data_IF_642187012956
#
_entry.id   IF_642187012956
#
_cell.length_a   1.000
_cell.length_b   1.000
_cell.length_c   1.000
_cell.angle_alpha   90.00
_cell.angle_beta   90.00
_cell.angle_gamma   90.00
#
_symmetry.space_group_name_H-M   'P 1'
#
loop_
_entity.id
_entity.type
_entity.pdbx_description
1 polymer ?
#
# COMPACT_ATOMS: atom_id res chain seq x y z
N UNK A 1 18.10 89.76 -40.46
CA UNK A 1 17.62 90.94 -40.69
C UNK A 1 18.22 92.66 -41.13
N UNK A 2 19.34 92.71 -40.39
CA UNK A 2 19.71 93.86 -40.95
C UNK A 2 20.98 94.09 -41.95
N UNK A 3 21.97 92.31 -42.00
CA UNK A 3 22.51 92.00 -42.78
C UNK A 3 22.03 91.77 -44.22
N UNK A 4 20.44 91.59 -44.23
CA UNK A 4 19.24 91.37 -45.60
C UNK A 4 18.91 92.65 -45.95
N UNK A 5 18.25 93.68 -45.16
CA UNK A 5 18.75 94.87 -45.89
C UNK A 5 19.86 96.01 -46.53
N UNK A 6 20.44 95.27 -45.54
CA UNK A 6 22.06 96.28 -46.38
C UNK A 6 22.50 95.25 -47.73
N UNK A 7 22.22 93.75 -48.41
CA UNK A 7 22.42 93.59 -49.30
C UNK A 7 20.78 94.15 -50.85
N UNK A 8 20.10 94.45 -50.04
CA UNK A 8 18.83 95.00 -50.61
C UNK A 8 19.50 96.64 -51.49
N UNK A 9 19.27 97.41 -50.17
CA UNK A 9 20.24 98.93 -50.29
C UNK A 9 21.57 98.80 -51.89
N UNK A 10 22.21 97.68 -51.66
CA UNK A 10 23.31 97.44 -52.54
C UNK A 10 23.09 97.03 -54.02
N UNK A 11 21.80 96.23 -54.03
CA UNK A 11 21.10 96.13 -55.60
C UNK A 11 20.44 97.47 -56.67
N UNK A 12 20.04 98.33 -55.50
CA UNK A 12 19.65 99.52 -55.87
C UNK A 12 20.70 100.79 -56.07
N UNK A 13 21.96 100.43 -55.72
CA UNK A 13 22.89 101.17 -55.24
C UNK A 13 23.57 100.99 -56.84
N UNK A 14 23.71 99.79 -57.35
CA UNK A 14 24.77 99.25 -58.13
C UNK A 14 23.88 99.35 -59.63
N UNK A 15 22.45 99.70 -59.43
CA UNK A 15 21.80 99.67 -60.65
C UNK A 15 21.97 101.54 -61.15
N UNK A 16 21.63 102.01 -60.00
CA UNK A 16 21.67 103.67 -59.84
C UNK A 16 22.83 104.04 -60.58
N UNK A 17 24.35 103.44 -60.44
CA UNK A 17 25.44 103.52 -60.64
C UNK A 17 25.83 102.62 -62.13
N UNK A 18 25.14 102.42 -62.30
CA UNK A 18 25.27 101.40 -64.03
C UNK A 18 24.40 102.23 -65.04
N UNK A 19 23.40 102.58 -64.34
CA UNK A 19 22.85 104.06 -65.15
C UNK A 19 23.55 104.89 -65.30
N UNK A 20 24.23 105.60 -64.08
CA UNK A 20 25.04 107.03 -64.35
C UNK A 20 26.35 106.34 -64.99
N UNK A 21 26.85 105.19 -64.61
CA UNK A 21 28.07 105.10 -65.86
C UNK A 21 27.68 104.62 -67.83
N UNK A 22 26.37 104.32 -67.80
CA UNK A 22 25.64 104.44 -68.89
C UNK A 22 25.44 105.31 -69.41
N UNK A 23 25.15 106.68 -68.70
CA UNK A 23 25.15 108.16 -69.18
C UNK A 23 26.35 109.20 -68.84
N UNK A 24 26.75 108.44 -68.52
CA UNK A 24 28.06 109.32 -68.86
C UNK A 24 29.54 108.52 -69.80
N UNK A 25 28.81 107.43 -70.69
CA UNK A 25 29.91 107.05 -71.54
C UNK A 25 30.26 107.61 -72.55
N UNK A 26 30.97 107.62 -73.11
CA UNK A 26 31.75 108.47 -74.03
C UNK A 26 31.84 107.76 -75.34
N UNK A 27 30.89 108.08 -76.47
CA UNK A 27 31.11 106.93 -77.75
C UNK A 27 32.30 106.64 -78.40
N UNK A 28 32.90 106.25 -78.38
CA UNK A 28 34.44 105.76 -79.22
C UNK A 28 33.91 105.03 -80.73
N UNK A 29 34.88 106.00 -81.45
CA UNK A 29 34.63 104.91 -83.11
C UNK A 29 35.44 103.62 -83.24
N UNK A 30 34.68 102.61 -83.37
CA UNK A 30 34.56 101.18 -83.71
C UNK A 30 35.92 100.83 -83.84
N UNK A 31 36.64 99.89 -82.97
CA UNK A 31 37.50 99.16 -83.96
C UNK A 31 37.41 97.71 -82.35
N UNK A 32 36.90 96.25 -82.81
CA UNK A 32 36.59 95.55 -81.82
C UNK A 32 35.66 95.44 -81.13
N UNK A 33 34.66 95.90 -80.37
CA UNK A 33 33.95 96.25 -79.53
C UNK A 33 32.43 96.57 -80.28
N UNK A 34 31.35 95.81 -79.25
CA UNK A 34 29.69 95.90 -80.20
C UNK A 34 29.52 97.00 -79.87
N UNK A 35 28.55 97.64 -80.75
CA UNK A 35 28.01 99.11 -80.68
C UNK A 35 26.84 98.43 -79.95
N UNK A 36 26.41 99.12 -78.87
CA UNK A 36 25.43 99.35 -78.07
C UNK A 36 24.09 100.52 -78.36
N UNK A 37 23.35 100.80 -78.90
CA UNK A 37 22.36 101.46 -78.80
C UNK A 37 22.03 101.75 -76.91
N UNK A 38 22.67 103.12 -76.41
CA UNK A 38 22.96 103.65 -75.22
C UNK A 38 21.39 103.85 -74.88
N UNK A 39 20.61 104.64 -75.50
CA UNK A 39 18.91 104.50 -75.43
C UNK A 39 18.21 103.09 -75.02
N UNK A 40 18.75 102.09 -75.73
CA UNK A 40 17.64 101.31 -75.33
C UNK A 40 18.67 100.52 -74.42
N UNK A 41 19.71 100.62 -73.76
CA UNK A 41 19.95 100.12 -72.49
C UNK A 41 19.41 100.87 -71.40
N UNK A 42 19.81 102.72 -71.73
CA UNK A 42 19.09 102.57 -70.39
C UNK A 42 17.38 102.49 -70.47
N UNK A 43 16.84 102.03 -71.35
CA UNK A 43 15.05 102.07 -71.27
C UNK A 43 14.77 100.85 -70.78
N UNK A 44 15.88 99.35 -70.84
CA UNK A 44 15.91 98.49 -70.14
C UNK A 44 16.36 98.45 -68.82
N UNK A 45 17.40 99.17 -68.43
CA UNK A 45 17.81 100.09 -66.46
C UNK A 45 16.52 100.37 -66.28
N UNK A 46 16.16 101.09 -67.14
CA UNK A 46 14.52 102.42 -66.55
C UNK A 46 13.46 100.94 -66.08
N UNK A 47 13.11 99.90 -66.87
CA UNK A 47 12.62 98.99 -66.93
C UNK A 47 12.92 97.75 -65.52
N UNK A 48 13.99 97.55 -65.86
CA UNK A 48 14.40 96.81 -64.50
C UNK A 48 15.00 97.73 -63.24
N UNK A 49 14.89 98.99 -63.40
CA UNK A 49 14.40 99.73 -62.17
C UNK A 49 12.96 99.98 -61.42
N UNK A 50 11.93 99.98 -62.11
CA UNK A 50 10.96 99.97 -62.10
C UNK A 50 10.21 98.58 -61.45
N UNK A 51 10.58 97.24 -62.30
CA UNK A 51 10.28 96.34 -62.16
C UNK A 51 11.05 95.13 -61.13
N UNK A 52 12.05 95.25 -60.73
CA UNK A 52 12.90 94.81 -59.69
C UNK A 52 12.66 94.76 -57.89
N UNK A 53 11.80 96.13 -57.59
CA UNK A 53 11.59 96.47 -56.25
C UNK A 53 10.82 95.35 -56.36
N UNK A 54 9.73 95.32 -56.60
CA UNK A 54 8.08 94.65 -56.32
C UNK A 54 8.50 92.99 -56.21
N UNK A 55 9.05 92.83 -57.24
CA UNK A 55 9.51 91.42 -57.40
C UNK A 55 10.57 90.75 -56.35
N UNK A 56 11.58 91.64 -55.75
CA UNK A 56 12.93 91.30 -54.93
C UNK A 56 11.53 91.95 -53.00
N UNK A 57 10.35 91.87 -53.22
CA UNK A 57 10.07 92.69 -51.82
C UNK A 57 9.22 91.22 -52.04
N UNK A 58 8.53 90.92 -52.65
CA UNK A 58 7.58 89.88 -52.95
C UNK A 58 8.53 88.45 -52.60
N UNK A 59 9.52 88.44 -53.04
CA UNK A 59 11.02 87.24 -52.67
C UNK A 59 10.98 86.95 -51.38
N UNK A 60 10.83 88.13 -50.90
CA UNK A 60 11.85 88.63 -49.80
C UNK A 60 10.30 88.05 -48.64
N UNK A 61 9.02 88.58 -48.88
CA UNK A 61 7.91 88.84 -47.82
C UNK A 61 7.64 86.30 -48.04
N UNK A 62 7.90 85.87 -49.26
CA UNK A 62 7.99 84.73 -49.40
C UNK A 62 8.56 83.62 -48.03
N UNK A 63 9.87 84.29 -48.49
CA UNK A 63 11.31 83.76 -47.25
C UNK A 63 11.12 84.27 -46.30
N UNK A 64 10.06 85.28 -45.24
CA UNK A 64 10.15 85.36 -44.51
C UNK A 64 8.56 84.86 -43.69
N UNK A 65 7.63 84.58 -44.62
CA UNK A 65 6.81 83.35 -44.40
C UNK A 65 6.89 82.18 -44.32
N UNK A 66 7.90 81.75 -45.16
CA UNK A 66 8.77 80.20 -44.84
C UNK A 66 9.12 80.04 -43.51
N UNK A 67 10.10 81.41 -43.02
CA UNK A 67 10.79 81.08 -42.38
C UNK A 67 9.99 80.56 -40.48
N UNK A 68 8.49 81.85 -40.73
CA UNK A 68 7.94 81.77 -40.08
C UNK A 68 6.85 80.39 -39.19
N UNK A 69 6.68 80.02 -41.04
CA UNK A 69 6.07 78.29 -41.24
C UNK A 69 6.83 77.76 -40.22
N UNK A 70 8.37 77.14 -40.91
CA UNK A 70 9.68 76.31 -40.28
C UNK A 70 9.66 77.04 -38.56
N UNK A 71 9.39 77.90 -38.46
CA UNK A 71 9.47 78.18 -36.66
C UNK A 71 8.45 77.32 -36.20
N UNK A 72 6.92 77.74 -36.51
CA UNK A 72 6.24 76.88 -36.27
C UNK A 72 5.96 75.91 -36.07
N UNK A 73 6.39 74.84 -37.36
CA UNK A 73 6.39 73.64 -37.79
C UNK A 73 7.54 73.02 -36.53
N UNK A 74 8.48 73.26 -36.51
CA UNK A 74 9.27 72.80 -35.25
C UNK A 74 8.90 72.59 -33.94
N UNK A 75 8.07 74.03 -33.44
CA UNK A 75 8.25 74.06 -32.46
C UNK A 75 6.25 73.27 -32.38
N UNK A 76 5.67 72.88 -33.14
CA UNK A 76 4.73 71.74 -33.41
C UNK A 76 4.75 70.91 -32.70
N UNK A 77 6.10 70.31 -33.98
CA UNK A 77 6.35 68.77 -33.72
C UNK A 77 7.22 68.56 -32.07
N UNK A 78 7.82 69.32 -31.67
CA UNK A 78 8.67 69.64 -30.33
C UNK A 78 7.57 69.24 -29.22
N UNK A 79 6.44 69.95 -29.36
CA UNK A 79 5.05 69.45 -28.90
C UNK A 79 4.55 68.49 -28.95
N UNK A 80 4.12 67.77 -29.97
CA UNK A 80 3.81 66.72 -30.18
C UNK A 80 4.74 65.34 -29.77
N UNK A 81 6.51 65.54 -29.98
CA UNK A 81 7.09 64.68 -29.74
C UNK A 81 7.24 64.53 -28.32
N UNK A 82 6.91 65.42 -27.17
CA UNK A 82 7.27 65.70 -26.06
C UNK A 82 6.02 65.08 -25.07
N UNK A 83 4.78 65.60 -26.00
CA UNK A 83 3.55 65.09 -25.49
C UNK A 83 3.17 63.24 -25.71
N UNK A 84 3.54 62.68 -26.68
CA UNK A 84 3.68 61.58 -27.53
C UNK A 84 4.70 61.00 -26.09
N UNK A 85 5.70 61.22 -25.19
CA UNK A 85 7.08 60.30 -24.49
C UNK A 85 6.00 61.20 -23.44
N UNK A 86 5.51 61.52 -22.67
CA UNK A 86 4.87 61.73 -21.47
C UNK A 86 3.94 60.79 -21.12
N UNK A 87 2.81 60.61 -22.71
CA UNK A 87 1.89 59.22 -22.79
C UNK A 87 2.55 58.31 -22.72
N UNK A 88 3.38 58.01 -23.59
CA UNK A 88 4.48 56.72 -23.49
C UNK A 88 4.35 56.33 -22.11
N UNK A 89 5.01 57.40 -21.30
CA UNK A 89 5.76 57.32 -20.19
C UNK A 89 4.41 56.86 -19.11
N UNK A 90 3.70 57.39 -19.39
CA UNK A 90 2.17 57.05 -18.51
C UNK A 90 1.70 55.83 -18.99
N UNK A 91 1.56 55.11 -19.91
CA UNK A 91 0.85 53.87 -20.32
C UNK A 91 2.11 52.71 -19.46
N UNK A 92 3.89 52.84 -20.01
CA UNK A 92 4.50 51.98 -19.17
C UNK A 92 4.76 52.08 -17.72
N UNK A 93 4.21 53.53 -16.95
CA UNK A 93 4.03 52.84 -15.61
C UNK A 93 2.89 52.23 -15.20
N UNK A 94 1.46 52.65 -16.01
CA UNK A 94 0.17 51.92 -15.72
C UNK A 94 0.67 50.00 -15.75
N UNK A 95 0.99 49.99 -17.02
CA UNK A 95 1.58 48.47 -17.19
C UNK A 95 2.56 47.66 -16.59
N UNK A 96 3.49 48.57 -15.66
CA UNK A 96 4.12 48.21 -14.88
C UNK A 96 3.53 47.55 -13.48
N UNK A 97 2.44 48.76 -12.80
CA UNK A 97 1.61 48.85 -11.72
C UNK A 97 0.36 47.99 -11.83
N UNK A 98 -0.08 47.08 -12.90
CA UNK A 98 -0.93 46.14 -13.41
C UNK A 98 -0.20 45.03 -13.23
N UNK A 99 0.86 45.00 -14.29
CA UNK A 99 1.65 43.88 -13.77
C UNK A 99 2.20 43.41 -12.42
N UNK A 100 3.19 44.38 -11.72
CA UNK A 100 3.24 44.17 -10.30
C UNK A 100 1.90 43.55 -9.73
N UNK A 101 0.98 44.38 -9.74
CA UNK A 101 -0.28 43.86 -8.74
C UNK A 101 -0.88 42.55 -9.45
N UNK A 102 -0.57 41.85 -10.71
CA UNK A 102 -1.09 40.58 -11.19
C UNK A 102 -0.10 39.46 -10.62
N UNK A 103 1.15 39.79 -10.65
CA UNK A 103 2.67 39.26 -9.95
C UNK A 103 2.09 38.92 -8.31
N UNK A 104 1.54 40.28 -7.79
CA UNK A 104 1.27 39.98 -6.24
C UNK A 104 0.15 39.32 -5.95
N UNK A 105 -0.74 39.31 -6.79
CA UNK A 105 -1.91 38.47 -6.59
C UNK A 105 -1.82 36.77 -6.78
N UNK A 106 -0.60 36.50 -7.97
CA UNK A 106 -0.41 35.27 -8.56
C UNK A 106 0.31 34.33 -7.71
N UNK A 107 0.78 35.13 -6.82
CA UNK A 107 2.14 34.50 -6.07
C UNK A 107 1.14 34.33 -4.65
N UNK A 108 0.55 35.35 -4.06
CA UNK A 108 -0.43 35.09 -3.04
C UNK A 108 -1.80 33.87 -3.38
N UNK A 109 -2.33 33.78 -3.99
CA UNK A 109 -2.92 32.46 -4.55
C UNK A 109 -2.13 31.48 -4.47
N UNK A 110 -0.70 31.13 -4.86
CA UNK A 110 0.20 29.85 -5.32
C UNK A 110 0.60 29.40 -3.27
N UNK A 111 0.89 30.47 -2.76
CA UNK A 111 1.06 30.35 -1.49
C UNK A 111 -0.03 29.87 -0.39
N UNK A 112 -1.26 30.59 -0.93
CA UNK A 112 -2.85 29.80 -0.30
C UNK A 112 -2.88 28.50 -0.66
N UNK A 113 -2.40 28.32 -1.98
CA UNK A 113 -2.59 26.73 -2.37
C UNK A 113 -2.04 25.60 -2.10
N UNK A 114 -0.12 26.39 -1.66
CA UNK A 114 0.51 25.51 -1.61
C UNK A 114 0.32 25.34 0.39
N UNK A 115 -0.18 25.87 1.01
CA UNK A 115 -0.15 25.93 2.26
C UNK A 115 -1.90 24.90 2.04
N UNK A 116 -3.03 25.20 1.61
CA UNK A 116 -4.03 24.19 2.00
C UNK A 116 -3.50 22.77 1.22
N UNK A 117 -2.65 22.75 0.44
CA UNK A 117 -2.36 21.35 -0.49
C UNK A 117 -1.23 20.15 0.78
N UNK A 118 -0.39 21.17 1.88
CA UNK A 118 0.62 20.86 3.33
C UNK A 118 -0.30 20.67 3.97
N UNK A 119 -1.20 21.01 4.39
CA UNK A 119 -2.30 21.09 5.24
C UNK A 119 -3.19 19.54 5.21
N UNK A 120 -3.70 19.58 3.96
CA UNK A 120 -4.65 18.19 3.68
C UNK A 120 -3.52 16.86 3.14
N UNK A 121 -2.32 17.44 2.74
CA UNK A 121 -1.40 15.77 2.90
C UNK A 121 -1.19 15.55 4.50
N UNK A 122 -0.97 16.71 5.13
CA UNK A 122 -0.48 16.65 6.53
C UNK A 122 -2.13 15.73 7.12
N UNK A 123 -2.76 15.72 7.18
CA UNK A 123 -3.86 15.51 7.73
C UNK A 123 -4.48 13.99 7.12
N UNK A 124 -4.22 13.97 5.63
CA UNK A 124 -3.77 12.38 5.40
C UNK A 124 -3.04 11.27 5.50
N UNK A 125 -1.67 12.12 5.79
CA UNK A 125 -0.45 11.01 6.53
C UNK A 125 -1.30 10.54 7.78
N UNK A 126 -1.18 11.52 8.99
CA UNK A 126 -1.92 11.39 10.33
C UNK A 126 -2.88 10.43 10.16
N UNK A 127 -4.05 10.52 9.39
CA UNK A 127 -4.79 9.63 9.32
C UNK A 127 -4.50 8.15 8.74
N UNK A 128 -3.92 7.73 7.69
CA UNK A 128 -3.41 7.11 6.98
C UNK A 128 -2.11 6.12 8.28
N UNK A 129 -1.58 7.21 9.16
CA UNK A 129 -0.82 6.62 9.82
C UNK A 129 -1.43 5.31 11.24
N UNK A 130 -2.89 6.54 11.77
CA UNK A 130 -4.07 6.25 12.89
C UNK A 130 -4.47 4.93 12.54
N UNK A 131 -4.65 4.56 10.76
CA UNK A 131 -5.58 3.81 10.40
C UNK A 131 -4.68 2.70 10.34
N UNK A 132 -3.20 2.60 9.88
CA UNK A 132 -2.46 1.52 9.76
C UNK A 132 -1.85 1.32 11.22
N UNK A 133 -1.82 1.93 12.46
CA UNK A 133 -1.55 1.66 13.76
C UNK A 133 -2.56 0.92 14.24
N UNK A 134 -3.97 1.45 13.94
CA UNK A 134 -5.41 0.43 14.57
C UNK A 134 -5.20 -1.18 13.58
N UNK A 135 -5.00 -1.24 12.62
CA UNK A 135 -5.14 -2.09 11.80
C UNK A 135 -4.00 -3.46 12.55
N UNK A 136 -2.35 -3.13 12.65
CA UNK A 136 -1.59 -3.68 13.23
C UNK A 136 -2.00 -4.07 14.45
N UNK A 137 -2.78 -3.38 15.24
CA UNK A 137 -3.21 -3.37 16.43
C UNK A 137 -4.52 -4.77 16.74
N UNK A 138 -5.38 -4.33 16.07
CA UNK A 138 -6.28 -5.37 15.42
C UNK A 138 -5.37 -6.85 15.07
N UNK A 139 -5.17 -6.88 14.35
CA UNK A 139 -4.03 -7.90 13.55
C UNK A 139 -3.44 -8.85 14.66
N UNK A 140 -2.66 -8.06 15.84
CA UNK A 140 -1.97 -8.65 16.51
C UNK A 140 -2.56 -9.33 17.73
N UNK A 141 -3.77 -8.68 17.96
CA UNK A 141 -5.12 -8.82 18.72
C UNK A 141 -5.58 -10.68 18.35
N UNK A 142 -5.56 -10.44 17.37
CA UNK A 142 -6.27 -12.01 16.36
C UNK A 142 -5.40 -12.57 16.69
N UNK A 143 -4.15 -12.55 15.91
CA UNK A 143 -2.61 -12.95 15.96
C UNK A 143 -2.61 -14.12 17.50
N UNK A 144 -2.77 -13.00 18.42
CA UNK A 144 -2.80 -13.54 19.59
C UNK A 144 -3.48 -14.74 19.99
N UNK A 145 -4.83 -14.44 19.64
CA UNK A 145 -6.13 -15.38 20.12
C UNK A 145 -5.75 -16.59 19.63
N UNK A 146 -5.33 -16.73 18.08
CA UNK A 146 -5.13 -17.51 17.33
C UNK A 146 -4.34 -18.53 17.94
N UNK A 147 -2.97 -17.84 18.60
CA UNK A 147 -1.86 -19.20 19.28
C UNK A 147 -2.47 -19.08 20.66
N UNK A 148 -3.27 -18.76 21.43
CA UNK A 148 -3.83 -18.52 22.56
C UNK A 148 -4.99 -20.33 22.51
N UNK A 149 -5.49 -20.38 21.29
CA UNK A 149 -6.78 -21.24 21.02
C UNK A 149 -6.03 -22.58 20.64
N UNK A 150 -5.16 -22.08 19.85
CA UNK A 150 -4.14 -23.72 19.15
C UNK A 150 -3.62 -23.97 20.25
N UNK A 151 -2.75 -23.08 21.13
CA UNK A 151 -1.88 -23.67 22.35
C UNK A 151 -2.84 -24.54 23.61
N UNK A 152 -3.64 -24.06 23.78
CA UNK A 152 -5.59 -24.71 24.80
C UNK A 152 -5.56 -25.91 24.42
N UNK A 153 -6.14 -26.07 22.74
CA UNK A 153 -6.50 -27.17 21.74
C UNK A 153 -4.93 -28.42 21.82
N UNK A 154 -3.58 -28.26 21.84
CA UNK A 154 -2.46 -28.92 21.87
C UNK A 154 -2.08 -29.62 23.00
N UNK A 155 -2.81 -28.41 24.30
CA UNK A 155 -2.49 -29.01 25.66
C UNK A 155 -3.34 -30.30 26.15
N UNK A 156 -4.75 -29.63 25.81
CA UNK A 156 -5.67 -30.92 26.19
C UNK A 156 -5.61 -31.80 25.30
N UNK A 157 -5.14 -31.64 24.44
CA UNK A 157 -4.58 -32.93 23.33
C UNK A 157 -3.41 -34.03 23.94
N UNK A 158 -3.01 -33.27 24.53
CA UNK A 158 -1.98 -34.07 25.16
C UNK A 158 -1.96 -34.55 26.18
N UNK A 159 -2.65 -33.72 27.21
CA UNK A 159 -3.50 -33.93 28.22
C UNK A 159 -3.72 -35.35 28.03
N UNK A 160 -5.18 -35.59 26.98
CA UNK A 160 -6.36 -36.61 27.25
C UNK A 160 -5.24 -37.88 27.05
N UNK A 161 -4.62 -37.76 26.06
CA UNK A 161 -3.82 -38.92 25.38
C UNK A 161 -3.03 -39.66 26.90
N UNK A 162 -2.23 -38.55 27.68
CA UNK A 162 -1.84 -39.20 29.28
C UNK A 162 -3.01 -40.04 29.91
N UNK A 163 -4.08 -39.40 29.85
CA UNK A 163 -5.03 -39.90 30.70
C UNK A 163 -5.71 -41.53 29.68
N UNK A 164 -5.61 -41.60 29.04
CA UNK A 164 -6.26 -42.59 28.44
C UNK A 164 -5.20 -43.70 28.54
N UNK A 165 -3.76 -43.37 28.66
CA UNK A 165 -2.80 -44.05 28.72
C UNK A 165 -2.80 -44.60 30.07
N UNK A 166 -3.01 -44.21 31.11
CA UNK A 166 -3.36 -44.27 32.24
C UNK A 166 -4.03 -45.08 32.74
N UNK A 167 -5.27 -45.22 31.80
CA UNK A 167 -6.78 -45.50 32.22
C UNK A 167 -6.47 -46.97 31.60
N UNK A 168 -5.83 -47.11 30.37
CA UNK A 168 -5.38 -48.52 29.80
C UNK A 168 -4.46 -49.13 30.49
N UNK A 169 -3.53 -48.55 31.37
CA UNK A 169 -2.66 -48.93 32.19
C UNK A 169 -3.04 -49.51 33.08
N UNK A 170 -4.55 -48.81 33.52
CA UNK A 170 -5.09 -49.48 34.56
C UNK A 170 -5.97 -50.32 35.01
N UNK A 171 -6.83 -50.86 33.60
CA UNK A 171 -7.50 -51.22 33.12
C UNK A 171 -6.89 -52.57 32.85
N UNK A 172 -5.84 -52.71 32.08
CA UNK A 172 -4.80 -53.92 32.09
C UNK A 172 -4.35 -54.40 33.35
N UNK A 173 -3.46 -53.78 34.49
CA UNK A 173 -3.42 -53.83 35.84
C UNK A 173 -4.80 -54.58 36.49
N UNK A 174 -5.90 -54.22 36.47
CA UNK A 174 -7.20 -55.12 37.07
C UNK A 174 -7.76 -55.65 36.32
N UNK A 175 -7.29 -55.99 35.15
CA UNK A 175 -7.92 -57.54 34.56
C UNK A 175 -6.66 -58.25 34.81
N UNK A 176 -5.75 -58.08 34.66
CA UNK A 176 -4.53 -59.40 34.79
C UNK A 176 -4.63 -59.54 36.33
N UNK A 177 -4.73 -58.84 37.29
CA UNK A 177 -5.28 -59.11 38.66
C UNK A 177 -6.63 -59.70 38.97
N UNK A 178 -7.26 -59.59 38.11
CA UNK A 178 -8.84 -60.34 38.36
C UNK A 178 -8.39 -61.69 37.42
N UNK A 179 -7.80 -61.68 36.49
CA UNK A 179 -7.58 -62.81 35.99
C UNK A 179 -6.41 -64.28 36.78
N UNK A 180 -5.46 -63.35 37.40
CA UNK A 180 -4.81 -64.09 38.45
C UNK A 180 -5.35 -64.50 39.69
N UNK A 181 -6.00 -63.67 40.16
CA UNK A 181 -7.19 -63.90 41.77
C UNK A 181 -8.07 -65.39 40.78
N UNK A 182 -8.56 -65.33 39.59
CA UNK A 182 -10.00 -66.30 39.25
C UNK A 182 -9.03 -67.67 38.94
N UNK A 183 -7.65 -67.55 38.41
CA UNK A 183 -7.21 -68.88 38.56
C UNK A 183 -6.81 -69.63 39.92
N UNK A 184 -6.23 -68.82 40.70
CA UNK A 184 -6.04 -69.14 42.03
C UNK A 184 -6.71 -69.59 42.71
N UNK A 185 -8.49 -68.91 42.61
CA UNK A 185 -9.21 -69.23 42.99
C UNK A 185 -10.39 -70.57 42.48
N UNK A 186 -9.67 -70.96 41.33
CA UNK A 186 -10.23 -72.16 40.50
C UNK A 186 -9.26 -73.14 41.01
N UNK A 187 -7.76 -73.17 41.27
CA UNK A 187 -6.38 -73.81 41.82
C UNK A 187 -7.14 -74.35 43.12
N UNK A 188 -7.49 -73.37 44.08
CA UNK A 188 -8.11 -73.93 45.23
C UNK A 188 -8.96 -74.45 45.37
N UNK A 189 -10.34 -74.29 44.95
CA UNK A 189 -11.14 -75.10 44.65
C UNK A 189 -11.03 -76.21 44.15
N UNK A 190 -10.84 -76.43 43.30
CA UNK A 190 -10.23 -78.19 42.45
C UNK A 190 -9.37 -78.81 43.58
N UNK A 191 -8.15 -77.92 44.74
CA UNK A 191 -7.33 -78.84 45.28
C UNK A 191 -8.07 -79.32 47.03
N UNK A 192 -9.17 -78.22 47.02
CA UNK A 192 -10.34 -78.36 48.17
C UNK A 192 -11.41 -79.98 47.85
N UNK A 193 -11.81 -79.65 46.22
CA UNK A 193 -12.66 -80.89 45.89
C UNK A 193 -11.60 -82.05 45.75
N UNK A 194 -10.46 -82.28 45.42
CA UNK A 194 -9.64 -83.44 45.10
C UNK A 194 -9.21 -84.06 46.49
N UNK A 195 -8.97 -82.98 47.48
CA UNK A 195 -8.81 -83.37 49.28
C UNK A 195 -10.11 -84.26 49.69
N UNK A 196 -11.09 -83.40 49.74
CA UNK A 196 -13.01 -83.98 49.57
C UNK A 196 -12.78 -85.41 49.26
N UNK A 197 -13.01 -85.68 47.89
CA UNK A 197 -12.81 -87.02 47.40
C UNK A 197 -12.43 -87.81 47.85
N UNK A 198 -10.58 -87.56 48.43
CA UNK A 198 -9.62 -88.81 48.78
C UNK A 198 -9.77 -88.72 50.66
N UNK A 199 -10.17 -88.03 50.74
CA UNK A 199 -11.21 -87.99 52.22
C UNK A 199 -12.17 -89.11 52.35
N UNK A 200 -13.10 -88.94 51.58
CA UNK A 200 -14.59 -89.60 51.09
C UNK A 200 -13.77 -91.42 50.35
N UNK A 201 -12.72 -91.19 49.96
CA UNK A 201 -12.49 -92.94 49.44
C UNK A 201 -11.84 -93.40 50.66
N UNK A 202 -11.17 -92.85 51.38
CA UNK A 202 -10.11 -92.97 52.37
C UNK A 202 -11.62 -93.95 53.91
N UNK A 203 -12.39 -93.05 54.20
CA UNK A 203 -13.37 -92.93 54.71
C UNK A 203 -14.45 -93.98 54.67
N UNK A 204 -14.45 -94.22 53.43
CA UNK A 204 -15.48 -95.72 52.85
C UNK A 204 -14.41 -96.28 52.77
N UNK A 205 -13.37 -96.98 52.12
CA UNK A 205 -12.33 -97.83 52.29
C UNK A 205 -12.23 -98.14 53.66
N UNK A 206 -11.78 -97.25 54.72
CA UNK A 206 -11.76 -97.58 55.94
C UNK A 206 -13.04 -98.24 56.90
N UNK A 207 -14.26 -97.42 56.35
CA UNK A 207 -15.46 -98.38 57.17
C UNK A 207 -15.98 -100.20 56.17
N UNK A 208 -15.38 -100.03 55.07
CA UNK A 208 -15.92 -101.17 54.62
C UNK A 208 -14.91 -101.97 55.08
N UNK A 209 -13.58 -102.24 55.63
CA UNK A 209 -12.67 -102.75 55.80
C UNK A 209 -13.10 -103.27 57.29
N UNK A 210 -13.26 -102.07 58.74
CA UNK A 210 -14.55 -102.38 59.54
C UNK A 210 -15.67 -103.24 59.45
N UNK A 211 -16.23 -102.93 58.61
CA UNK A 211 -17.48 -103.78 58.35
C UNK A 211 -17.31 -105.59 58.09
N UNK A 212 -16.23 -105.55 56.76
CA UNK A 212 -15.56 -106.84 56.77
C UNK A 212 -15.14 -107.57 57.83
N UNK A 213 -14.33 -106.87 58.58
CA UNK A 213 -13.66 -107.30 60.06
C UNK A 213 -14.97 -107.79 60.87
N UNK A 214 -15.97 -107.07 60.93
CA UNK A 214 -17.25 -107.22 61.99
C UNK A 214 -17.76 -108.41 61.24
N UNK A 215 -17.92 -108.58 59.91
CA UNK A 215 -18.66 -109.69 59.22
C UNK A 215 -17.90 -110.65 59.71
N UNK A 216 -16.37 -111.15 59.30
CA UNK A 216 -15.24 -112.21 59.56
C UNK A 216 -15.59 -112.51 61.49
N UNK A 217 -15.87 -111.32 62.04
CA UNK A 217 -15.81 -112.03 63.52
C UNK A 217 -17.46 -112.74 63.77
N UNK A 218 -18.89 -112.31 62.88
CA UNK A 218 -20.20 -112.68 63.17
C UNK A 218 -19.82 -114.30 62.70
N UNK A 219 -19.47 -114.29 61.17
CA UNK A 219 -19.21 -115.78 60.83
C UNK A 219 -17.94 -116.54 61.77
N UNK A 220 -17.22 -115.91 62.74
CA UNK A 220 -16.20 -116.97 63.46
C UNK A 220 -17.52 -117.34 64.60
N UNK A 221 -18.12 -116.74 64.82
CA UNK A 221 -18.86 -116.67 65.84
C UNK A 221 -20.16 -117.69 66.07
N UNK A 222 -21.06 -117.54 64.57
CA UNK A 222 -21.62 -118.76 63.45
C UNK A 222 -21.14 -120.43 63.45
N UNK A 223 -19.95 -119.98 62.88
CA UNK A 223 -19.02 -121.51 63.14
C UNK A 223 -18.81 -122.05 64.64
N UNK A 224 -18.58 -120.83 65.69
CA UNK A 224 -17.95 -121.33 66.94
C UNK A 224 -19.57 -122.09 67.40
N UNK A 225 -21.02 -121.46 67.18
CA UNK A 225 -22.46 -121.78 67.24
C UNK A 225 -22.32 -123.01 66.71
N UNK A 226 -22.16 -123.43 65.13
CA UNK A 226 -22.43 -124.38 64.28
C UNK A 226 -21.31 -125.59 65.28
N UNK A 227 -19.97 -125.31 65.94
CA UNK A 227 -19.39 -126.31 66.22
C UNK A 227 -20.01 -126.85 67.87
N UNK A 228 -20.57 -126.11 68.39
CA UNK A 228 -21.34 -126.08 69.90
C UNK A 228 -22.81 -126.88 69.45
N UNK A 229 -23.48 -126.61 68.16
CA UNK A 229 -24.17 -127.58 67.68
C UNK A 229 -23.81 -129.08 67.26
N UNK A 230 -22.62 -129.14 66.77
CA UNK A 230 -22.08 -130.60 66.55
C UNK A 230 -21.52 -131.10 67.72
N UNK A 231 -21.61 -130.70 68.95
CA UNK A 231 -21.50 -131.01 70.41
C UNK A 231 -22.12 -131.04 71.49
N UNK A 232 -23.72 -131.14 70.92
CA UNK A 232 -24.61 -131.55 71.33
C UNK A 232 -25.57 -132.22 70.87
N UNK A 233 -24.67 -133.52 70.01
CA UNK A 233 -25.72 -134.55 69.64
C UNK A 233 -24.21 -135.55 69.16
N UNK A 234 -23.93 -136.80 70.04
CA UNK A 234 -23.39 -137.61 69.07
C UNK A 234 -24.33 -139.33 69.28
N UNK A 235 -24.74 -139.55 68.18
CA UNK A 235 -24.93 -141.13 67.37
C UNK A 235 -25.62 -141.04 66.06
N UNK A 236 -24.96 -141.54 65.12
CA UNK A 236 -24.94 -142.59 64.80
C UNK A 236 -26.01 -143.16 63.57
N UNK A 237 -24.95 -143.57 62.78
CA UNK A 237 -25.66 -144.17 61.56
C UNK A 237 -26.94 -144.32 60.60
N UNK A 238 -26.45 -143.58 59.04
CA UNK A 238 -27.42 -144.26 57.88
C UNK A 238 -28.76 -144.93 57.83
N UNK A 239 -29.16 -144.97 56.81
CA UNK A 239 -29.37 -145.17 54.93
C UNK A 239 -29.28 -144.24 54.42
N UNK A 240 -29.14 -144.43 52.81
CA UNK A 240 -29.13 -144.27 51.22
C UNK A 240 -30.29 -144.49 51.19
N UNK A 241 -31.09 -143.88 50.06
CA UNK A 241 -30.06 -144.16 48.84
C UNK A 241 -29.85 -143.18 47.68
N UNK A 242 -28.51 -143.28 46.76
CA UNK A 242 -28.42 -143.60 45.62
C UNK A 242 -29.58 -143.25 44.88
N UNK A 243 -29.31 -142.63 43.37
CA UNK A 243 -29.07 -142.35 42.49
C UNK A 243 -28.60 -141.62 41.28
N UNK A 244 -27.84 -140.88 40.35
CA UNK A 244 -27.14 -141.38 39.44
C UNK A 244 -25.81 -140.39 39.34
N UNK A 245 -24.58 -140.99 39.05
CA UNK A 245 -23.76 -141.17 38.36
C UNK A 245 -24.16 -140.72 36.94
N UNK A 246 -22.46 -140.71 36.75
CA UNK A 246 -22.13 -140.91 35.32
C UNK A 246 -22.78 -140.21 33.42
N UNK A 247 -21.93 -140.38 32.76
CA UNK A 247 -22.11 -139.96 31.54
C UNK A 247 -22.82 -139.66 30.43
N UNK A 248 -22.58 -138.42 29.30
CA UNK A 248 -21.42 -139.20 28.56
C UNK A 248 -21.02 -138.16 27.35
N UNK A 249 -19.85 -137.88 27.53
CA UNK A 249 -19.04 -137.37 26.42
C UNK A 249 -19.41 -136.14 25.35
N UNK A 250 -18.57 -135.15 25.26
CA UNK A 250 -18.36 -134.93 23.79
C UNK A 250 -19.31 -133.91 23.30
N UNK A 251 -18.40 -132.85 22.60
CA UNK A 251 -18.67 -131.53 22.01
C UNK A 251 -19.25 -130.81 22.67
#
# INVERSE_FOLDING_TARGET
>A
MAAEGERFYRVFENLDELVSVVETARGVLVSGSCVIPRGHVLDLLDDLREALPEEMEQAHAILEQRSDLLVTAEDESRRLVEEARVEAARMLAEAQDEAEQGLALARGEAESAVAAARTESSALSQQGRADYERAVTAARAEQNRLVSEVGVHQEAAVRSERMLAEAEGKAERTVTEAQTYAERAVADATGRAQRITAEADEYVETRLAEFAATLAKMLRSVEAGRGRLRERHPAEEAPGPELFDQNAAGA
#
